data_IF_766867028470
#
_entry.id   IF_766867028470
#
_cell.length_a   1.000
_cell.length_b   1.000
_cell.length_c   1.000
_cell.angle_alpha   90.00
_cell.angle_beta   90.00
_cell.angle_gamma   90.00
#
_symmetry.space_group_name_H-M   'P 1'
#
loop_
_entity.id
_entity.type
_entity.pdbx_description
1 polymer ?
#
# COMPACT_ATOMS: atom_id res chain seq x y z
N UNK A 1 -2.67 9.70 78.69
CA UNK A 1 -3.97 9.51 78.59
C UNK A 1 -4.90 10.64 77.55
N UNK A 2 -5.36 11.90 77.50
CA UNK A 2 -5.73 12.49 76.86
C UNK A 2 -4.80 13.19 76.00
N UNK A 3 -3.45 13.83 76.48
CA UNK A 3 -2.70 14.40 75.25
C UNK A 3 -2.35 13.33 74.84
N UNK A 4 -1.89 11.86 74.74
CA UNK A 4 -1.33 10.50 74.01
C UNK A 4 -2.43 10.59 72.83
N UNK A 5 -3.87 10.68 72.95
CA UNK A 5 -4.90 10.71 71.88
C UNK A 5 -4.57 11.43 70.97
N UNK A 6 -4.52 12.56 71.44
CA UNK A 6 -4.94 13.74 70.58
C UNK A 6 -3.33 13.83 69.58
N UNK A 7 -2.11 13.43 70.19
CA UNK A 7 -1.03 13.01 69.54
C UNK A 7 -1.00 11.64 67.88
N UNK A 8 -1.77 10.86 68.52
CA UNK A 8 -2.32 9.88 68.16
C UNK A 8 -3.11 10.01 66.81
N UNK A 9 -3.73 11.49 67.62
CA UNK A 9 -5.31 11.56 65.83
C UNK A 9 -4.31 12.34 64.91
N UNK A 10 -3.01 13.15 65.08
CA UNK A 10 -2.51 13.78 64.88
C UNK A 10 -1.33 13.20 63.83
N UNK A 11 -0.80 11.93 64.33
CA UNK A 11 0.02 11.33 63.65
C UNK A 11 -1.19 10.37 62.26
N UNK A 12 -2.24 9.88 62.55
CA UNK A 12 -2.86 9.21 61.81
C UNK A 12 -3.16 10.30 60.61
N UNK A 13 -3.51 11.85 60.90
CA UNK A 13 -3.74 12.59 59.92
C UNK A 13 -3.05 12.81 59.10
N UNK A 14 -1.42 13.17 59.34
CA UNK A 14 -0.49 12.84 58.85
C UNK A 14 -0.05 12.00 57.69
N UNK A 15 -0.67 10.79 58.15
CA UNK A 15 -0.53 9.26 57.50
C UNK A 15 -1.51 9.25 56.55
N UNK A 16 -2.75 9.61 56.48
CA UNK A 16 -3.73 9.89 55.94
C UNK A 16 -3.57 11.05 54.45
N UNK A 17 -3.09 11.80 54.90
CA UNK A 17 -2.31 13.29 54.09
C UNK A 17 -1.39 12.62 53.19
N UNK A 18 -0.26 11.82 53.95
CA UNK A 18 0.71 11.44 52.88
C UNK A 18 0.63 10.59 52.37
N UNK A 19 -0.68 9.65 52.31
CA UNK A 19 -0.72 8.58 51.66
C UNK A 19 -2.28 9.56 50.42
N UNK A 20 -3.06 10.23 50.35
CA UNK A 20 -3.56 10.68 49.65
C UNK A 20 -2.34 11.79 48.60
N UNK A 21 -1.38 12.14 48.97
CA UNK A 21 -0.04 12.84 47.58
C UNK A 21 -0.06 11.70 47.40
N UNK A 22 0.02 10.75 48.03
CA UNK A 22 0.82 9.56 47.23
C UNK A 22 0.22 8.98 45.76
N UNK A 23 -1.05 8.81 46.32
CA UNK A 23 -1.93 8.04 45.36
C UNK A 23 -2.34 9.07 44.34
N UNK A 24 -2.44 10.24 45.04
CA UNK A 24 -2.31 11.62 43.38
C UNK A 24 -1.57 11.64 42.56
N UNK A 25 0.18 11.53 43.15
CA UNK A 25 0.99 11.54 42.25
C UNK A 25 1.18 10.56 41.12
N UNK A 26 0.91 9.14 41.86
CA UNK A 26 0.87 7.82 41.33
C UNK A 26 -0.45 7.91 40.23
N UNK A 27 -1.45 8.42 40.47
CA UNK A 27 -2.55 8.70 39.27
C UNK A 27 -2.00 9.70 38.29
N UNK A 28 -1.29 10.36 38.49
CA UNK A 28 -1.01 11.17 37.53
C UNK A 28 0.07 10.94 36.17
N UNK A 29 0.96 9.92 37.14
CA UNK A 29 2.33 9.34 36.49
C UNK A 29 1.17 8.16 35.44
N UNK A 30 0.62 7.76 36.05
CA UNK A 30 -0.33 6.55 35.84
C UNK A 30 -0.90 7.37 34.09
N UNK A 31 -1.32 8.46 34.42
CA UNK A 31 -2.37 9.24 33.63
C UNK A 31 -0.72 9.39 32.34
N UNK A 32 -0.18 9.86 32.67
CA UNK A 32 1.19 10.34 31.77
C UNK A 32 1.66 9.49 30.40
N UNK A 33 1.93 7.82 31.68
CA UNK A 33 2.93 6.82 31.03
C UNK A 33 1.39 6.44 30.20
N UNK A 34 0.35 6.67 30.25
CA UNK A 34 -0.95 5.61 29.22
C UNK A 34 -0.87 6.39 27.99
N UNK A 35 -1.09 8.21 28.26
CA UNK A 35 -0.63 9.15 26.98
C UNK A 35 0.75 8.45 26.29
N UNK A 36 1.48 9.14 27.06
CA UNK A 36 2.68 8.26 26.47
C UNK A 36 2.65 6.99 25.13
N UNK A 37 1.97 5.50 25.91
CA UNK A 37 2.20 4.56 25.39
C UNK A 37 0.71 4.83 23.88
N UNK A 38 -0.14 5.82 24.43
CA UNK A 38 -1.36 6.03 23.46
C UNK A 38 -0.68 6.39 21.98
N UNK A 39 -0.06 7.39 22.57
CA UNK A 39 0.93 8.31 21.04
C UNK A 39 1.79 7.66 20.58
N UNK A 40 2.61 6.42 21.30
CA UNK A 40 3.66 5.69 20.59
C UNK A 40 2.60 4.71 19.51
N UNK A 41 2.14 4.25 20.45
CA UNK A 41 0.90 3.22 19.64
C UNK A 41 0.26 3.84 18.33
N UNK A 42 -0.18 4.60 18.37
CA UNK A 42 -0.40 5.41 17.16
C UNK A 42 0.05 5.58 15.91
N UNK A 43 1.48 6.29 16.60
CA UNK A 43 2.44 6.54 15.63
C UNK A 43 2.87 5.19 14.84
N UNK A 44 2.97 4.22 15.61
CA UNK A 44 3.09 2.94 15.16
C UNK A 44 2.54 2.10 14.17
N UNK A 45 0.96 2.58 14.29
CA UNK A 45 -0.06 1.95 13.44
C UNK A 45 -0.11 2.96 12.44
N UNK A 46 0.08 4.13 12.20
CA UNK A 46 0.51 5.11 11.27
C UNK A 46 1.67 4.65 10.37
N UNK A 47 3.02 4.23 10.90
CA UNK A 47 4.17 3.94 9.87
C UNK A 47 3.57 2.62 9.49
N UNK A 48 3.15 1.69 10.13
CA UNK A 48 2.86 0.20 9.65
C UNK A 48 2.09 0.57 8.47
N UNK A 49 0.85 1.16 8.70
CA UNK A 49 -0.07 1.49 7.23
C UNK A 49 0.54 2.13 6.21
N UNK A 50 1.66 3.01 5.85
CA UNK A 50 2.46 3.96 5.20
C UNK A 50 3.19 2.71 4.61
N UNK A 51 3.78 1.78 5.53
CA UNK A 51 4.90 1.18 4.72
C UNK A 51 3.63 0.02 3.63
N UNK A 52 2.89 -0.57 4.70
CA UNK A 52 1.73 -1.85 3.80
C UNK A 52 1.55 -1.29 2.52
N UNK A 53 1.23 0.14 2.63
CA UNK A 53 0.47 0.83 1.47
C UNK A 53 1.72 0.66 0.10
N UNK A 54 2.69 1.34 0.65
CA UNK A 54 4.29 1.58 -0.38
C UNK A 54 4.36 -0.09 -0.55
N UNK A 55 4.54 -0.86 0.51
CA UNK A 55 4.19 -2.22 -0.73
C UNK A 55 3.43 -2.48 -1.33
N UNK A 56 2.12 -2.61 -1.04
CA UNK A 56 0.92 -2.75 -1.91
C UNK A 56 0.97 -1.96 -3.40
N UNK A 57 1.40 -0.88 -2.78
CA UNK A 57 1.67 -0.21 -4.81
C UNK A 57 2.48 -0.95 -5.69
N UNK A 58 3.86 -0.97 -4.55
CA UNK A 58 5.06 -1.68 -5.75
C UNK A 58 4.75 -3.03 -6.26
N UNK A 59 4.06 -3.90 -5.28
CA UNK A 59 3.41 -4.87 -5.88
C UNK A 59 2.58 -5.19 -6.70
N UNK A 60 1.25 -3.91 -7.36
CA UNK A 60 0.44 -3.86 -8.05
C UNK A 60 1.73 -3.17 -9.44
N UNK A 61 2.71 -2.25 -9.27
CA UNK A 61 3.11 -2.06 -10.28
C UNK A 61 4.14 -3.30 -10.83
N UNK A 62 4.69 -4.33 -9.85
CA UNK A 62 5.45 -5.53 -10.39
C UNK A 62 4.63 -6.10 -10.72
N UNK A 63 3.24 -6.63 -10.63
CA UNK A 63 1.96 -7.74 -11.30
C UNK A 63 1.94 -6.72 -12.41
N UNK A 64 1.58 -5.78 -12.71
CA UNK A 64 1.23 -5.07 -13.51
C UNK A 64 2.17 -4.90 -15.47
N UNK A 65 3.59 -4.95 -14.58
CA UNK A 65 4.37 -4.88 -15.49
C UNK A 65 4.95 -6.81 -15.67
N UNK A 66 4.78 -7.46 -15.22
CA UNK A 66 5.09 -8.86 -15.44
C UNK A 66 3.32 -9.09 -16.44
N UNK A 67 2.37 -8.28 -16.50
CA UNK A 67 1.15 -9.14 -17.33
C UNK A 67 1.82 -8.02 -18.52
N UNK A 68 2.27 -6.45 -18.60
CA UNK A 68 2.31 -6.23 -19.49
C UNK A 68 3.67 -7.49 -20.63
N UNK A 69 4.63 -7.59 -19.97
CA UNK A 69 5.63 -8.32 -20.88
C UNK A 69 5.05 -9.52 -21.78
N UNK A 70 4.17 -10.59 -21.62
CA UNK A 70 3.38 -11.23 -22.43
C UNK A 70 2.84 -10.46 -23.48
N UNK A 71 1.88 -9.27 -23.21
CA UNK A 71 1.23 -8.82 -24.37
C UNK A 71 2.31 -8.00 -25.44
N UNK A 72 3.31 -6.98 -25.03
CA UNK A 72 4.32 -6.53 -25.64
C UNK A 72 5.22 -7.97 -26.66
N UNK A 73 5.25 -8.84 -25.82
CA UNK A 73 5.91 -10.06 -27.11
C UNK A 73 5.06 -10.68 -27.76
N UNK A 74 4.02 -10.95 -27.58
CA UNK A 74 2.83 -11.58 -28.71
C UNK A 74 2.42 -10.40 -29.99
N UNK A 75 2.14 -8.89 -29.24
CA UNK A 75 2.16 -7.52 -30.04
C UNK A 75 3.50 -7.72 -30.89
N UNK A 76 4.42 -7.57 -30.31
CA UNK A 76 5.80 -8.07 -31.47
C UNK A 76 5.89 -9.33 -32.27
N UNK A 77 5.43 -10.07 -32.27
CA UNK A 77 5.34 -11.54 -32.82
C UNK A 77 3.72 -11.10 -34.07
N UNK A 78 3.19 -10.74 -33.27
CA UNK A 78 1.79 -10.24 -34.62
C UNK A 78 2.03 -9.08 -35.63
N UNK A 79 3.19 -7.54 -34.95
CA UNK A 79 4.00 -7.14 -36.45
C UNK A 79 5.01 -8.14 -36.79
N UNK A 80 5.98 -8.35 -36.44
CA UNK A 80 6.85 -9.31 -37.59
C UNK A 80 6.25 -10.57 -38.04
N UNK A 81 4.65 -11.06 -38.17
CA UNK A 81 4.20 -12.28 -39.03
C UNK A 81 3.65 -11.03 -40.18
N UNK A 82 3.22 -10.14 -39.77
CA UNK A 82 2.19 -9.07 -40.91
C UNK A 82 3.96 -8.40 -41.39
N UNK A 83 5.23 -8.02 -40.93
CA UNK A 83 6.34 -7.61 -41.95
C UNK A 83 6.61 -8.64 -42.86
N UNK A 84 6.97 -10.39 -42.25
CA UNK A 84 7.06 -11.48 -43.22
C UNK A 84 5.73 -12.03 -43.75
N UNK A 85 4.92 -11.62 -44.20
CA UNK A 85 4.00 -12.30 -45.16
C UNK A 85 4.66 -12.94 -45.90
N UNK A 86 4.78 -14.20 -47.13
CA UNK A 86 5.43 -14.35 -47.81
C UNK A 86 5.48 -13.98 -48.91
N UNK A 87 6.77 -13.94 -49.66
CA UNK A 87 6.47 -13.48 -51.15
C UNK A 87 5.35 -14.51 -52.03
N UNK A 88 5.02 -15.18 -52.33
CA UNK A 88 3.84 -16.30 -52.95
C UNK A 88 2.49 -15.71 -52.70
N UNK A 89 2.16 -15.19 -50.98
CA UNK A 89 0.95 -14.10 -50.79
C UNK A 89 0.92 -12.84 -51.51
N UNK A 90 1.93 -12.11 -51.63
CA UNK A 90 2.10 -11.02 -52.32
C UNK A 90 1.89 -11.29 -53.56
N UNK A 91 2.84 -11.87 -54.24
CA UNK A 91 2.26 -12.13 -55.60
C UNK A 91 1.28 -12.85 -56.18
N UNK A 92 0.48 -13.36 -55.47
CA UNK A 92 -0.79 -13.92 -55.67
C UNK A 92 -1.37 -12.59 -55.34
N UNK A 93 -1.22 -11.98 -54.63
CA UNK A 93 -2.38 -10.70 -54.83
C UNK A 93 -1.94 -9.59 -55.59
N UNK A 94 -1.17 -9.52 -56.36
CA UNK A 94 -0.71 -8.11 -57.06
C UNK A 94 -1.03 -9.05 -58.61
N UNK A 95 -1.54 -10.98 -58.83
CA UNK A 95 -1.92 -11.07 -59.72
C UNK A 95 -3.06 -11.30 -59.72
N UNK A 96 -3.93 -11.13 -58.81
CA UNK A 96 -5.20 -10.86 -58.48
C UNK A 96 -5.74 -9.73 -58.52
N UNK A 97 -4.94 -8.54 -58.39
CA UNK A 97 -5.58 -7.05 -58.58
C UNK A 97 -5.19 -6.74 -60.59
N UNK A 98 -3.95 -7.30 -60.60
CA UNK A 98 -3.73 -7.54 -62.52
C UNK A 98 -4.91 -8.01 -63.25
N UNK A 99 -5.23 -9.49 -62.98
CA UNK A 99 -6.63 -10.08 -63.49
C UNK A 99 -7.53 -9.10 -63.31
N UNK A 100 -8.15 -8.68 -62.74
CA UNK A 100 -8.97 -7.19 -62.54
C UNK A 100 -8.66 -6.25 -63.17
N UNK A 101 -7.70 -5.71 -62.99
CA UNK A 101 -7.43 -4.37 -63.74
C UNK A 101 -8.22 -5.04 -65.67
N UNK A 102 -7.23 -6.04 -66.16
CA UNK A 102 -7.17 -6.66 -67.01
C UNK A 102 -8.43 -6.93 -67.95
N UNK A 103 -9.58 -7.82 -66.89
CA UNK A 103 -10.91 -8.22 -66.93
C UNK A 103 -11.49 -6.53 -67.30
N UNK A 104 -11.41 -5.78 -67.00
CA UNK A 104 -12.18 -4.27 -66.56
C UNK A 104 -11.71 -3.62 -67.91
N UNK A 105 -10.43 -3.59 -68.24
CA UNK A 105 -9.76 -2.27 -69.53
C UNK A 105 -9.16 -3.30 -70.62
N UNK A 106 -9.60 -4.29 -70.78
CA UNK A 106 -8.94 -5.40 -72.02
C UNK A 106 -9.70 -5.82 -72.49
N UNK A 107 -11.46 -5.65 -72.75
CA UNK A 107 -12.03 -5.63 -73.49
C UNK A 107 -12.14 -4.54 -74.30
N UNK A 108 -10.91 -4.34 -75.47
CA UNK A 108 -11.26 -3.62 -76.99
C UNK A 108 -10.84 -5.12 -77.81
#
# INVERSE_FOLDING_TARGET
MALEAINEIKRAEEKAEELIEEATAKAKEMLKNANIQSEDEYSKIIESANSKRVETIKKAEEDGNSEAVPILSKGEEEVASIKNVSEDKRNNAINLIVERIVKIHGNS
#
